data_IF_891465894984
#
_entry.id   IF_891465894984
#
_cell.length_a   1.000
_cell.length_b   1.000
_cell.length_c   1.000
_cell.angle_alpha   90.00
_cell.angle_beta   90.00
_cell.angle_gamma   90.00
#
_symmetry.space_group_name_H-M   'P 1'
#
loop_
_entity.id
_entity.type
_entity.pdbx_description
1 polymer ?
#
# COMPACT_ATOMS: atom_id res chain seq x y z
N UNK A 1 39.00 -25.23 -60.90
CA UNK A 1 38.39 -25.04 -59.97
C UNK A 1 37.72 -23.58 -59.30
N UNK A 2 36.79 -23.11 -59.25
CA UNK A 2 36.50 -21.88 -58.69
C UNK A 2 35.39 -22.30 -57.87
N UNK A 3 35.72 -22.30 -56.69
CA UNK A 3 34.57 -22.55 -55.94
C UNK A 3 33.72 -20.99 -55.65
N UNK A 4 32.00 -21.83 -55.83
CA UNK A 4 30.95 -21.10 -55.77
C UNK A 4 30.63 -20.81 -54.14
N UNK A 5 31.08 -19.55 -53.44
CA UNK A 5 30.70 -19.49 -52.14
C UNK A 5 29.35 -18.99 -52.20
N UNK A 6 28.34 -19.82 -52.06
CA UNK A 6 26.82 -19.78 -51.47
C UNK A 6 26.41 -18.78 -50.21
N UNK A 7 26.42 -17.54 -50.47
CA UNK A 7 26.43 -16.98 -49.03
C UNK A 7 24.52 -17.22 -48.69
N UNK A 8 24.41 -18.05 -47.51
CA UNK A 8 23.37 -18.49 -47.16
C UNK A 8 23.06 -17.32 -46.03
N UNK A 9 22.25 -16.52 -46.01
CA UNK A 9 21.76 -15.58 -44.80
C UNK A 9 20.60 -16.43 -44.06
N UNK A 10 20.55 -16.31 -42.80
CA UNK A 10 19.95 -16.90 -42.01
C UNK A 10 18.85 -15.52 -41.64
N UNK A 11 17.55 -16.08 -42.10
CA UNK A 11 16.77 -15.31 -42.29
C UNK A 11 16.40 -15.54 -40.14
N UNK A 12 16.63 -14.86 -39.56
CA UNK A 12 16.28 -14.47 -38.03
C UNK A 12 14.88 -13.64 -38.11
N UNK A 13 13.71 -14.40 -37.95
CA UNK A 13 12.59 -14.03 -38.04
C UNK A 13 12.00 -13.68 -36.47
N UNK A 14 13.05 -13.18 -35.73
CA UNK A 14 11.97 -12.74 -34.83
C UNK A 14 11.28 -12.40 -34.61
N UNK A 15 10.56 -13.45 -33.87
CA UNK A 15 8.83 -13.60 -33.60
C UNK A 15 8.99 -12.24 -32.27
N UNK A 16 8.98 -10.89 -32.35
CA UNK A 16 8.20 -10.14 -31.95
C UNK A 16 7.01 -10.41 -31.16
N UNK A 17 6.98 -11.73 -29.79
CA UNK A 17 5.69 -11.32 -29.71
C UNK A 17 5.27 -10.29 -29.04
N UNK A 18 4.13 -9.70 -29.88
CA UNK A 18 3.47 -8.39 -29.41
C UNK A 18 2.50 -9.34 -28.00
N UNK A 19 2.99 -8.86 -26.90
CA UNK A 19 2.53 -8.98 -25.60
C UNK A 19 0.93 -8.17 -25.74
N UNK A 20 -0.03 -8.68 -26.12
CA UNK A 20 -1.12 -8.07 -26.33
C UNK A 20 -1.09 -7.58 -24.62
N UNK A 21 -1.43 -6.18 -24.43
CA UNK A 21 -1.67 -6.05 -22.79
C UNK A 21 -3.28 -6.26 -23.39
N UNK A 22 -4.12 -5.99 -22.24
CA UNK A 22 -5.24 -6.05 -21.87
C UNK A 22 -6.35 -4.69 -23.00
N UNK A 23 -6.85 -5.59 -24.14
CA UNK A 23 -7.58 -4.70 -25.13
C UNK A 23 -8.57 -4.25 -25.11
N UNK A 24 -9.00 -4.13 -23.71
CA UNK A 24 -10.26 -3.06 -23.21
C UNK A 24 -10.15 -3.15 -21.88
N UNK A 25 -10.25 -1.83 -21.69
CA UNK A 25 -10.07 -0.95 -20.30
C UNK A 25 -11.06 0.44 -20.31
N UNK A 26 -11.71 0.48 -19.49
CA UNK A 26 -12.84 1.49 -19.68
C UNK A 26 -12.20 2.84 -18.91
N UNK A 27 -12.59 3.58 -20.30
CA UNK A 27 -11.84 5.28 -20.01
C UNK A 27 -12.48 5.68 -18.71
N UNK A 28 -11.97 6.69 -18.29
CA UNK A 28 -12.31 7.07 -16.79
C UNK A 28 -13.48 7.39 -16.27
N UNK A 29 -14.56 8.06 -17.42
CA UNK A 29 -16.01 7.81 -17.10
C UNK A 29 -17.28 7.10 -17.68
N UNK A 30 -16.80 5.91 -18.22
CA UNK A 30 -17.51 4.60 -18.78
C UNK A 30 -17.63 3.60 -17.65
N UNK A 31 -19.05 2.93 -17.52
CA UNK A 31 -18.86 2.04 -16.74
C UNK A 31 -18.06 0.66 -17.17
N UNK A 32 -17.92 -0.36 -16.96
CA UNK A 32 -16.72 -1.22 -16.74
C UNK A 32 -18.15 -2.35 -18.27
N UNK A 33 -17.81 -2.83 -19.29
CA UNK A 33 -18.38 -3.73 -20.00
C UNK A 33 -18.43 -4.73 -18.86
N UNK A 34 -19.79 -5.27 -19.51
CA UNK A 34 -20.18 -6.12 -18.69
C UNK A 34 -20.07 -7.93 -19.64
N UNK A 35 -19.32 -8.85 -19.03
CA UNK A 35 -19.17 -10.09 -20.20
C UNK A 35 -19.75 -11.44 -19.00
N UNK A 36 -20.52 -12.12 -19.55
CA UNK A 36 -20.94 -13.73 -19.04
C UNK A 36 -19.75 -14.41 -19.02
N UNK A 37 -19.71 -15.58 -17.76
CA UNK A 37 -18.63 -16.06 -17.90
C UNK A 37 -18.12 -16.88 -19.05
N UNK A 38 -18.63 -17.53 -19.70
CA UNK A 38 -18.46 -17.99 -20.96
C UNK A 38 -18.13 -17.04 -22.14
N UNK A 39 -18.39 -15.93 -22.05
CA UNK A 39 -17.41 -15.04 -23.06
C UNK A 39 -15.68 -15.08 -22.75
N UNK A 40 -15.76 -14.56 -21.19
CA UNK A 40 -14.59 -14.61 -21.03
C UNK A 40 -13.40 -16.55 -20.28
N UNK A 41 -14.16 -17.22 -20.96
CA UNK A 41 -13.57 -18.74 -20.21
C UNK A 41 -13.37 -18.90 -19.22
N UNK A 42 -14.71 -18.44 -18.69
CA UNK A 42 -14.44 -18.65 -16.44
C UNK A 42 -15.58 -19.67 -16.78
N UNK A 43 -15.20 -20.74 -15.50
CA UNK A 43 -16.67 -22.19 -15.22
C UNK A 43 -17.24 -21.03 -14.31
N UNK A 44 -18.87 -21.17 -14.72
CA UNK A 44 -19.99 -20.84 -14.34
C UNK A 44 -20.48 -20.69 -12.97
N UNK A 45 -20.14 -22.13 -12.71
CA UNK A 45 -20.87 -22.97 -11.58
C UNK A 45 -19.76 -22.87 -10.59
N UNK A 46 -18.22 -22.85 -11.04
CA UNK A 46 -17.18 -22.39 -10.00
C UNK A 46 -16.71 -20.74 -9.61
N UNK A 47 -17.60 -19.84 -10.36
CA UNK A 47 -17.43 -18.46 -9.91
C UNK A 47 -18.71 -18.88 -9.22
N UNK A 48 -19.72 -18.85 -9.51
CA UNK A 48 -20.91 -19.11 -8.11
C UNK A 48 -20.75 -19.65 -6.65
N UNK A 49 -19.96 -20.48 -7.08
CA UNK A 49 -19.24 -21.02 -6.06
C UNK A 49 -18.31 -19.94 -5.19
N UNK A 50 -17.75 -19.61 -6.04
CA UNK A 50 -16.44 -18.15 -5.44
C UNK A 50 -17.51 -17.43 -4.91
N UNK A 51 -18.65 -16.84 -5.39
CA UNK A 51 -19.12 -15.59 -4.81
C UNK A 51 -20.28 -15.85 -3.51
N UNK A 52 -20.90 -17.25 -3.59
CA UNK A 52 -21.73 -17.71 -2.19
C UNK A 52 -20.73 -17.82 -1.40
N UNK A 53 -19.17 -18.05 -1.54
CA UNK A 53 -18.29 -18.24 -0.59
C UNK A 53 -18.12 -16.88 0.09
N UNK A 54 -17.75 -16.43 -0.75
CA UNK A 54 -17.40 -14.65 -0.05
C UNK A 54 -18.48 -14.53 0.24
N UNK A 55 -19.69 -14.40 0.31
CA UNK A 55 -20.94 -13.93 1.12
C UNK A 55 -21.25 -14.66 2.23
N UNK A 56 -20.94 -16.07 1.90
CA UNK A 56 -21.47 -17.06 3.53
C UNK A 56 -20.60 -16.60 4.73
N UNK A 57 -18.69 -16.40 3.97
CA UNK A 57 -18.06 -15.97 4.78
C UNK A 57 -17.39 -14.77 5.26
N UNK A 58 -18.52 -14.03 5.52
CA UNK A 58 -18.38 -12.49 5.73
C UNK A 58 -17.71 -12.18 7.33
N UNK A 59 -16.93 -11.26 7.40
CA UNK A 59 -15.90 -10.96 8.60
C UNK A 59 -16.95 -10.97 10.03
N UNK A 60 -17.22 -12.05 11.06
CA UNK A 60 -17.98 -12.42 11.87
C UNK A 60 -17.94 -11.07 12.97
N UNK A 61 -16.64 -10.12 13.15
CA UNK A 61 -16.51 -8.95 14.10
C UNK A 61 -17.48 -7.58 13.83
N UNK A 62 -17.75 -6.97 14.75
CA UNK A 62 -18.63 -6.02 14.86
C UNK A 62 -18.73 -5.36 14.00
N UNK A 63 -20.02 -5.20 12.72
CA UNK A 63 -19.90 -3.57 12.12
C UNK A 63 -19.87 -2.48 12.51
N UNK A 64 -19.57 -1.60 13.68
CA UNK A 64 -19.30 -0.87 14.28
C UNK A 64 -17.78 -1.18 14.61
N UNK A 65 -16.82 -0.31 13.59
CA UNK A 65 -15.29 -0.72 13.57
C UNK A 65 -14.87 0.15 14.67
N UNK A 66 -15.16 1.07 15.43
CA UNK A 66 -14.89 0.91 16.83
C UNK A 66 -14.92 0.07 17.74
N UNK A 67 -15.72 -0.20 17.84
CA UNK A 67 -15.99 -2.24 18.84
C UNK A 67 -14.39 -2.97 18.00
N UNK A 68 -14.51 -3.23 16.66
CA UNK A 68 -13.63 -4.32 16.14
C UNK A 68 -12.12 -3.96 16.33
N UNK A 69 -11.83 -2.45 16.34
CA UNK A 69 -10.79 -2.14 16.48
C UNK A 69 -9.91 -2.10 17.78
N UNK A 70 -10.58 -1.10 18.60
CA UNK A 70 -10.49 -1.49 20.46
C UNK A 70 -10.68 -3.18 20.49
N UNK A 71 -11.22 -3.78 20.04
CA UNK A 71 -11.20 -5.14 20.37
C UNK A 71 -10.00 -5.88 20.17
N UNK A 72 -9.48 -5.81 18.58
CA UNK A 72 -8.28 -6.27 18.20
C UNK A 72 -7.16 -5.98 18.31
N UNK A 73 -7.08 -4.68 19.10
CA UNK A 73 -5.51 -4.39 19.61
C UNK A 73 -5.79 -3.51 21.35
N UNK A 74 -6.94 -5.02 21.99
CA UNK A 74 -7.19 -4.48 23.31
C UNK A 74 -6.13 -4.80 24.32
N UNK A 75 -4.43 -5.39 23.71
CA UNK A 75 -3.17 -5.89 24.34
C UNK A 75 -2.02 -4.83 24.24
N UNK A 76 -2.80 -4.01 23.06
CA UNK A 76 -1.36 -2.72 23.44
C UNK A 76 -1.61 -1.74 24.50
N UNK A 77 -0.30 -1.54 24.52
CA UNK A 77 -0.38 -0.54 25.56
C UNK A 77 -0.79 0.92 24.80
N UNK A 78 -1.47 1.60 25.82
CA UNK A 78 -1.98 3.07 25.11
C UNK A 78 -2.84 3.05 24.01
N UNK A 79 -3.40 2.15 23.15
CA UNK A 79 -4.34 1.94 22.41
C UNK A 79 -5.70 2.45 22.48
N UNK A 80 -5.90 3.61 21.63
CA UNK A 80 -6.86 4.47 21.32
C UNK A 80 -7.28 4.72 20.00
N UNK A 81 -8.24 5.39 19.28
CA UNK A 81 -8.89 5.50 17.98
C UNK A 81 -8.80 7.02 18.06
N UNK A 82 -7.38 7.11 16.99
CA UNK A 82 -6.64 8.49 16.43
C UNK A 82 -7.36 8.96 15.41
N UNK A 83 -8.41 8.94 14.95
CA UNK A 83 -9.22 9.29 14.01
C UNK A 83 -10.55 8.61 13.30
N UNK A 84 -11.04 9.18 12.84
CA UNK A 84 -12.51 8.90 12.09
C UNK A 84 -12.82 7.62 11.83
N UNK A 85 -13.62 6.96 12.26
CA UNK A 85 -13.64 5.20 12.06
C UNK A 85 -15.63 5.76 11.36
N UNK A 86 -15.99 4.55 10.56
CA UNK A 86 -16.95 4.21 9.87
C UNK A 86 -17.73 3.16 10.35
N UNK A 87 -19.44 2.59 10.55
CA UNK A 87 -19.48 1.28 10.17
C UNK A 87 -19.02 0.84 8.91
N UNK A 88 -18.99 -0.65 8.82
CA UNK A 88 -18.17 -1.07 7.55
C UNK A 88 -19.49 -2.05 6.73
N UNK A 89 -19.24 -2.04 5.55
CA UNK A 89 -20.74 -2.34 4.62
C UNK A 89 -20.72 -3.91 5.11
N UNK A 90 -21.74 -5.22 3.98
CA UNK A 90 -21.30 -6.32 3.58
C UNK A 90 -20.00 -6.70 3.05
N UNK A 91 -20.10 -7.77 2.65
CA UNK A 91 -19.32 -8.16 1.66
C UNK A 91 -19.70 -8.18 0.49
N UNK A 92 -18.37 -7.34 -0.22
CA UNK A 92 -18.83 -6.95 -1.44
C UNK A 92 -17.52 -6.76 -2.30
N UNK A 93 -17.84 -7.43 -3.57
CA UNK A 93 -16.12 -7.63 -4.68
C UNK A 93 -16.92 -7.37 -6.16
N UNK A 94 -15.39 -7.93 -6.56
CA UNK A 94 -16.20 -7.77 -8.52
C UNK A 94 -14.77 -8.39 -8.73
N UNK A 95 -15.17 -9.23 -9.92
CA UNK A 95 -14.10 -10.39 -10.67
C UNK A 95 -13.60 -9.29 -11.84
N UNK A 96 -12.81 -9.26 -12.38
CA UNK A 96 -12.39 -8.47 -13.81
C UNK A 96 -11.76 -9.61 -14.50
N UNK A 97 -11.86 -9.64 -15.49
CA UNK A 97 -11.32 -10.54 -16.65
C UNK A 97 -10.53 -9.96 -17.63
N UNK A 98 -9.50 -9.34 -18.25
CA UNK A 98 -9.00 -8.90 -19.74
C UNK A 98 -9.90 -7.66 -19.96
N UNK A 99 -10.11 -6.72 -18.60
CA UNK A 99 -10.44 -5.60 -18.55
C UNK A 99 -11.91 -5.70 -18.28
N UNK A 100 -12.62 -6.64 -18.25
CA UNK A 100 -14.27 -6.74 -18.62
C UNK A 100 -14.71 -7.57 -16.90
N UNK A 101 -15.78 -6.63 -16.82
CA UNK A 101 -16.75 -6.93 -15.54
C UNK A 101 -17.24 -8.28 -15.41
N UNK A 102 -17.07 -9.12 -14.96
CA UNK A 102 -17.21 -10.29 -14.78
C UNK A 102 -18.58 -10.79 -14.24
N UNK A 103 -18.40 -10.41 -12.91
CA UNK A 103 -19.23 -10.85 -11.65
C UNK A 103 -18.71 -9.50 -10.59
N UNK A 104 -19.78 -9.27 -10.07
CA UNK A 104 -20.17 -8.38 -8.98
C UNK A 104 -20.95 -8.85 -7.62
N UNK A 105 -20.73 -8.41 -6.62
CA UNK A 105 -21.83 -8.74 -5.30
C UNK A 105 -21.32 -7.68 -4.23
N UNK A 106 -22.44 -7.48 -3.76
CA UNK A 106 -22.24 -6.14 -2.59
C UNK A 106 -22.87 -5.34 -3.23
N UNK A 107 -22.55 -4.21 -2.03
CA UNK A 107 -22.22 -2.79 -2.51
C UNK A 107 -21.18 -2.15 -2.68
N UNK A 108 -20.62 -2.37 -4.19
CA UNK A 108 -19.38 -2.59 -4.69
C UNK A 108 -18.87 -0.47 -4.52
N UNK A 109 -19.91 0.55 -4.85
CA UNK A 109 -19.66 1.91 -4.98
C UNK A 109 -19.42 2.56 -3.17
N UNK A 110 -19.72 1.67 -2.29
CA UNK A 110 -19.96 1.75 -1.10
C UNK A 110 -18.18 2.73 -0.68
N UNK A 111 -17.83 3.69 -0.36
CA UNK A 111 -16.74 4.30 0.72
C UNK A 111 -16.98 3.41 1.50
N UNK A 112 -15.83 2.96 1.47
CA UNK A 112 -15.52 1.76 2.84
C UNK A 112 -14.02 1.93 3.76
N UNK A 113 -13.72 1.65 4.90
CA UNK A 113 -12.14 1.91 5.38
C UNK A 113 -11.40 1.12 5.03
N UNK A 114 -10.16 1.54 4.05
CA UNK A 114 -9.56 -0.07 3.53
C UNK A 114 -8.04 -0.39 4.44
N UNK A 115 -7.78 0.62 5.67
CA UNK A 115 -7.34 0.33 6.77
C UNK A 115 -5.36 0.43 5.77
N UNK A 116 -4.95 -1.17 5.72
CA UNK A 116 -3.65 -1.66 5.55
C UNK A 116 -3.23 -1.89 3.83
N UNK A 117 -4.66 -1.35 3.12
CA UNK A 117 -4.65 -0.57 1.51
C UNK A 117 -3.97 0.56 1.61
N UNK A 118 -3.78 1.25 2.42
CA UNK A 118 -2.92 2.53 2.48
C UNK A 118 -1.53 1.61 2.11
N UNK A 119 -0.87 1.10 2.03
CA UNK A 119 0.51 0.84 2.34
C UNK A 119 0.54 0.73 0.97
N UNK A 120 0.09 0.10 0.01
CA UNK A 120 0.31 -0.29 -1.65
C UNK A 120 -0.08 1.19 -2.09
N UNK A 121 -0.97 1.99 -1.53
CA UNK A 121 -0.63 3.62 -1.77
C UNK A 121 1.08 4.35 -1.43
N UNK A 122 1.43 4.03 -0.44
CA UNK A 122 2.31 4.52 -0.26
C UNK A 122 3.92 4.06 -1.01
N UNK A 123 3.76 2.77 -1.52
CA UNK A 123 4.51 1.69 -1.94
C UNK A 123 4.53 2.86 -3.63
N UNK A 124 3.44 2.77 -3.81
CA UNK A 124 3.05 3.70 -5.41
C UNK A 124 4.38 4.95 -5.39
N UNK A 125 3.23 5.64 -4.43
CA UNK A 125 4.15 7.34 -4.14
C UNK A 125 5.56 7.27 -4.05
N UNK A 126 6.06 6.04 -3.15
CA UNK A 126 7.51 6.22 -3.40
C UNK A 126 8.33 5.59 -4.95
N UNK A 127 7.56 5.03 -5.60
CA UNK A 127 8.00 4.53 -6.58
C UNK A 127 8.02 5.56 -7.74
N UNK A 128 6.84 6.66 -7.59
CA UNK A 128 6.61 7.67 -8.53
C UNK A 128 7.49 8.68 -8.02
N UNK A 129 7.96 9.12 -6.76
CA UNK A 129 9.18 9.40 -5.72
C UNK A 129 10.43 9.29 -6.98
N UNK A 130 10.52 7.99 -7.10
CA UNK A 130 11.34 7.64 -7.98
C UNK A 130 11.67 8.04 -8.92
N UNK A 131 10.86 7.90 -9.67
CA UNK A 131 10.71 7.84 -11.15
C UNK A 131 10.82 9.28 -11.21
N UNK A 132 10.44 10.55 -10.29
CA UNK A 132 10.35 11.79 -10.51
C UNK A 132 11.85 12.22 -9.87
N UNK A 133 12.79 11.46 -9.75
CA UNK A 133 14.05 11.48 -8.92
C UNK A 133 14.54 12.31 -7.53
N UNK A 134 13.30 11.99 -7.03
CA UNK A 134 13.03 12.60 -5.64
C UNK A 134 13.44 11.85 -4.63
N UNK A 135 13.45 10.64 -5.29
CA UNK A 135 14.58 9.25 -4.26
C UNK A 135 15.49 9.27 -5.39
N UNK A 136 16.95 8.96 -5.38
CA UNK A 136 17.91 8.43 -6.31
C UNK A 136 17.41 6.82 -6.52
N UNK A 137 17.60 5.96 -5.55
CA UNK A 137 17.52 4.59 -5.14
C UNK A 137 16.97 4.41 -4.48
N UNK A 138 15.81 2.85 -3.92
CA UNK A 138 15.61 2.67 -2.44
C UNK A 138 16.51 1.84 -1.55
N UNK A 139 18.25 1.79 -1.93
CA UNK A 139 19.11 1.26 -1.70
C UNK A 139 19.74 2.56 -0.64
N UNK A 140 19.23 3.99 -0.77
CA UNK A 140 19.76 4.89 -0.27
C UNK A 140 19.23 5.16 0.90
N UNK A 141 20.33 5.65 2.26
CA UNK A 141 19.63 5.51 3.04
C UNK A 141 18.79 6.82 3.39
N UNK A 142 17.47 6.81 4.55
CA UNK A 142 16.40 7.83 4.04
C UNK A 142 17.34 9.07 5.26
N UNK A 143 18.04 8.75 6.04
CA UNK A 143 19.18 10.09 6.89
C UNK A 143 19.21 10.91 5.54
N UNK A 144 19.66 10.13 4.69
CA UNK A 144 20.10 11.47 3.39
C UNK A 144 19.00 12.41 2.88
N UNK A 145 17.86 11.68 3.23
CA UNK A 145 17.03 13.12 2.40
C UNK A 145 15.95 13.77 3.77
N UNK A 146 16.16 12.68 5.08
CA UNK A 146 15.02 13.40 6.35
C UNK A 146 16.30 13.87 7.26
N UNK A 147 16.72 15.06 7.40
CA UNK A 147 17.24 15.84 7.95
C UNK A 147 17.20 16.46 9.96
N UNK A 148 15.85 15.91 10.08
CA UNK A 148 15.06 16.56 11.77
C UNK A 148 15.38 16.16 12.76
N UNK A 149 16.31 14.72 12.60
CA UNK A 149 16.48 14.02 13.42
C UNK A 149 16.11 12.69 13.23
N UNK A 150 14.76 12.04 12.57
CA UNK A 150 14.06 10.78 12.89
C UNK A 150 14.61 9.75 12.40
N UNK A 151 15.75 9.97 11.56
CA UNK A 151 17.07 8.67 11.65
C UNK A 151 18.05 9.24 12.35
N UNK A 152 17.93 9.89 13.03
CA UNK A 152 19.93 10.05 13.82
C UNK A 152 19.71 9.00 15.23
N UNK A 153 21.03 8.72 15.00
CA UNK A 153 21.78 7.33 15.88
C UNK A 153 22.39 5.87 15.24
N UNK A 154 22.99 5.31 15.51
CA UNK A 154 23.70 4.95 15.03
C UNK A 154 23.01 3.50 14.60
N UNK A 155 21.86 3.16 14.76
CA UNK A 155 20.81 2.31 14.03
C UNK A 155 19.76 2.56 13.34
N UNK A 156 19.63 3.87 13.45
CA UNK A 156 18.15 4.76 12.59
C UNK A 156 19.09 5.35 11.46
N UNK A 157 20.25 5.49 11.46
CA UNK A 157 20.97 6.17 9.86
C UNK A 157 21.43 4.72 9.05
N UNK A 158 21.11 3.65 9.50
CA UNK A 158 21.33 2.59 8.56
C UNK A 158 20.18 2.41 7.87
N UNK A 159 18.87 2.78 7.80
CA UNK A 159 17.64 2.29 7.44
C UNK A 159 17.58 2.95 6.00
N UNK A 160 17.42 2.18 5.44
CA UNK A 160 17.03 2.53 3.79
C UNK A 160 15.92 2.74 3.33
N UNK A 161 15.28 3.64 2.31
CA UNK A 161 13.73 3.04 1.79
C UNK A 161 13.00 1.79 1.38
N UNK A 162 14.03 1.29 0.97
CA UNK A 162 13.47 -0.24 0.66
C UNK A 162 13.53 -1.53 1.95
N UNK A 163 14.00 -0.77 3.03
CA UNK A 163 13.76 -1.36 4.96
C UNK A 163 12.43 -0.70 5.19
N UNK A 164 12.06 0.59 4.86
CA UNK A 164 11.06 0.96 4.95
C UNK A 164 9.24 0.32 4.26
N UNK A 165 10.05 0.32 3.31
CA UNK A 165 9.05 -0.29 1.71
C UNK A 165 8.43 -2.07 2.25
N UNK A 166 9.61 -2.77 3.15
CA UNK A 166 9.49 -4.17 3.12
C UNK A 166 8.78 -4.42 4.34
N UNK A 167 9.11 -3.70 5.02
CA UNK A 167 8.81 -3.28 7.33
C UNK A 167 9.79 -4.48 7.41
N UNK A 168 11.10 -4.15 7.26
CA UNK A 168 12.56 -4.66 7.97
C UNK A 168 13.58 -3.65 8.81
N UNK A 169 13.05 -2.82 8.63
CA UNK A 169 13.89 -1.59 8.57
C UNK A 169 14.32 -1.64 10.60
N UNK A 170 13.45 -2.42 11.29
CA UNK A 170 13.37 -2.31 12.82
C UNK A 170 13.66 -0.67 13.03
N UNK A 171 13.46 0.63 12.47
CA UNK A 171 13.08 1.55 12.69
C UNK A 171 12.86 1.71 14.34
N UNK A 172 13.23 2.70 15.23
CA UNK A 172 13.07 2.48 16.46
C UNK A 172 13.15 4.08 17.36
N UNK A 173 11.64 4.02 17.54
CA UNK A 173 11.71 5.77 18.08
C UNK A 173 10.10 5.84 18.48
N UNK A 174 9.74 6.79 18.42
CA UNK A 174 7.90 7.73 18.19
C UNK A 174 8.14 8.29 17.69
N UNK A 175 6.48 8.28 16.58
CA UNK A 175 6.12 9.26 15.73
C UNK A 175 4.75 9.50 16.46
N UNK A 176 4.44 10.47 15.76
CA UNK A 176 2.66 11.09 16.62
C UNK A 176 2.57 10.46 17.54
N UNK A 177 3.31 10.50 18.79
CA UNK A 177 2.75 10.09 20.22
C UNK A 177 2.41 8.67 20.23
N UNK A 178 2.86 7.96 19.13
CA UNK A 178 3.08 6.38 19.13
C UNK A 178 4.31 5.91 18.90
N UNK A 179 4.77 4.79 20.09
CA UNK A 179 5.91 3.98 20.26
C UNK A 179 5.81 2.72 19.08
N UNK A 180 7.42 2.81 18.62
CA UNK A 180 7.61 1.59 17.77
C UNK A 180 7.01 -0.21 18.42
N UNK A 181 7.80 0.31 19.89
CA UNK A 181 7.54 -1.03 20.82
C UNK A 181 5.94 -1.10 21.57
N UNK A 182 5.47 -0.45 21.45
CA UNK A 182 3.95 -0.71 21.89
C UNK A 182 2.86 -0.71 20.76
N UNK A 183 3.56 -0.99 19.21
CA UNK A 183 2.26 -1.58 18.51
C UNK A 183 2.75 -3.11 18.53
N UNK A 184 1.18 -3.97 18.71
CA UNK A 184 1.45 -5.58 18.77
C UNK A 184 3.02 -6.42 19.44
N UNK A 185 2.72 -5.72 20.82
CA UNK A 185 4.40 -6.25 21.49
C UNK A 185 3.90 -7.64 21.71
N UNK A 186 5.57 -8.13 22.28
CA UNK A 186 5.65 -9.47 22.73
C UNK A 186 4.39 -10.05 23.48
N UNK A 187 3.94 -11.48 23.87
CA UNK A 187 3.09 -12.06 24.87
C UNK A 187 3.66 -11.72 26.10
N UNK A 188 5.01 -11.96 26.17
CA UNK A 188 5.34 -11.96 27.69
C UNK A 188 6.50 -10.37 27.81
N UNK A 189 6.87 -10.18 29.27
CA UNK A 189 7.46 -9.17 29.66
C UNK A 189 6.72 -8.19 29.50
N UNK A 190 7.45 -6.69 30.23
CA UNK A 190 6.57 -6.05 30.15
C UNK A 190 6.95 -4.42 29.41
N UNK A 191 6.62 -3.03 29.70
CA UNK A 191 6.58 -2.20 29.34
C UNK A 191 8.59 -1.93 28.98
N UNK A 192 9.15 -2.15 30.09
CA UNK A 192 10.61 -1.72 30.46
C UNK A 192 11.54 -2.44 29.23
N UNK A 193 11.09 -3.79 29.64
CA UNK A 193 11.48 -4.88 28.33
C UNK A 193 11.32 -4.28 26.76
N UNK A 194 9.81 -4.13 26.79
CA UNK A 194 9.96 -4.01 25.40
C UNK A 194 10.77 -2.44 24.18
N UNK A 195 10.43 -1.87 25.85
CA UNK A 195 11.19 -0.68 25.48
C UNK A 195 12.92 -0.73 25.06
N UNK A 196 13.54 -1.44 25.85
CA UNK A 196 14.97 -2.21 26.21
C UNK A 196 15.03 -3.27 25.18
N UNK A 197 14.26 -3.49 23.97
CA UNK A 197 14.48 -4.66 23.57
C UNK A 197 15.92 -4.44 22.44
N UNK A 198 16.35 -5.58 22.09
CA UNK A 198 17.27 -5.36 21.17
C UNK A 198 17.37 -5.24 20.03
N UNK A 199 17.47 -4.16 19.36
CA UNK A 199 17.47 -3.99 17.99
C UNK A 199 18.35 -4.76 16.96
N UNK A 200 17.20 -5.22 15.64
CA UNK A 200 18.07 -5.87 14.64
C UNK A 200 18.40 -4.86 13.71
N UNK A 201 19.56 -5.58 12.93
CA UNK A 201 19.99 -5.01 12.09
C UNK A 201 19.40 -4.47 11.08
N UNK A 202 18.92 -3.44 10.61
CA UNK A 202 18.06 -2.84 9.20
C UNK A 202 17.88 -4.37 8.22
N UNK A 203 16.93 -4.59 7.45
CA UNK A 203 17.05 -6.04 6.44
C UNK A 203 17.01 -7.10 6.84
N UNK A 204 17.20 -7.16 7.82
CA UNK A 204 17.57 -9.02 8.73
C UNK A 204 16.39 -9.46 9.02
N UNK A 205 15.28 -8.76 9.16
CA UNK A 205 13.95 -9.19 10.40
C UNK A 205 12.96 -8.32 9.54
N UNK A 206 11.92 -9.13 9.16
CA UNK A 206 10.46 -8.51 8.94
C UNK A 206 9.57 -8.51 10.06
N UNK A 207 9.01 -7.20 10.24
CA UNK A 207 7.97 -7.34 11.28
C UNK A 207 6.80 -6.00 10.67
N UNK A 208 5.88 -7.02 11.08
CA UNK A 208 4.51 -6.07 10.74
C UNK A 208 4.37 -4.82 11.85
N UNK A 209 4.78 -3.34 11.40
CA UNK A 209 4.74 -2.44 12.79
C UNK A 209 4.16 -0.64 12.04
N UNK A 210 2.76 -0.91 12.55
CA UNK A 210 2.25 0.65 12.08
C UNK A 210 2.79 1.90 11.88
N UNK A 211 3.95 1.85 13.54
CA UNK A 211 4.46 3.62 13.76
C UNK A 211 5.48 3.36 12.47
N UNK A 212 5.78 2.23 11.94
CA UNK A 212 7.22 2.37 10.80
C UNK A 212 6.38 2.43 9.77
N UNK A 213 5.44 2.25 9.34
CA UNK A 213 4.57 2.55 8.38
C UNK A 213 4.01 3.88 8.60
N UNK A 214 4.02 4.71 9.09
CA UNK A 214 3.88 5.97 9.84
C UNK A 214 5.12 7.03 9.36
N UNK A 215 6.42 6.09 9.74
CA UNK A 215 7.58 7.07 9.25
C UNK A 215 7.96 6.32 7.66
N UNK A 216 7.54 5.69 7.07
CA UNK A 216 7.54 6.02 5.89
C UNK A 216 6.91 7.05 4.96
N UNK A 217 4.76 7.24 5.47
CA UNK A 217 4.28 8.22 5.36
C UNK A 217 4.96 9.53 5.68
N UNK A 218 5.59 9.39 6.66
CA UNK A 218 5.86 10.75 6.69
C UNK A 218 7.58 11.12 6.08
N UNK A 219 8.04 10.39 5.81
CA UNK A 219 9.70 10.24 5.05
C UNK A 219 9.20 10.99 3.86
N UNK A 220 7.98 10.17 3.25
CA UNK A 220 7.85 10.21 1.42
C UNK A 220 6.75 11.94 1.88
N UNK A 221 6.21 12.53 2.39
CA UNK A 221 5.73 13.66 2.69
C UNK A 221 6.73 15.06 2.69
N UNK A 222 7.76 14.48 3.67
CA UNK A 222 8.83 15.22 3.65
C UNK A 222 9.51 15.18 1.89
N UNK A 223 9.69 14.21 1.67
CA UNK A 223 10.42 13.89 0.07
C UNK A 223 9.66 14.64 -1.15
N UNK A 224 8.50 14.64 -1.01
CA UNK A 224 7.59 15.33 -2.14
C UNK A 224 7.11 16.65 -1.97
N UNK A 225 7.60 17.07 -0.34
CA UNK A 225 7.07 18.71 0.14
C UNK A 225 5.93 18.99 0.00
N UNK A 226 4.73 17.96 -0.33
CA UNK A 226 3.38 17.90 -0.58
C UNK A 226 2.32 17.05 0.35
N UNK A 227 1.46 17.47 0.54
CA UNK A 227 0.83 16.69 1.27
C UNK A 227 0.25 15.53 0.54
N UNK A 228 0.87 14.01 0.93
CA UNK A 228 0.76 12.88 0.30
C UNK A 228 -1.28 12.78 0.09
N UNK A 229 -2.35 13.50 0.74
CA UNK A 229 -3.42 13.65 -0.12
C UNK A 229 -3.04 13.88 -1.44
N UNK A 230 -2.53 14.99 -1.74
CA UNK A 230 -2.33 15.84 -2.72
C UNK A 230 -1.61 14.98 -4.04
N UNK A 231 -0.51 14.81 -3.75
CA UNK A 231 0.04 13.23 -4.55
C UNK A 231 -1.02 12.40 -4.57
N UNK A 232 -1.22 11.40 -3.87
CA UNK A 232 -2.03 10.70 -4.14
C UNK A 232 -3.46 10.71 -5.22
N UNK A 233 -3.70 12.06 -4.88
CA UNK A 233 -4.71 12.68 -5.97
C UNK A 233 -4.30 13.25 -6.88
N UNK A 234 -3.55 13.66 -7.37
CA UNK A 234 -3.17 14.50 -8.59
C UNK A 234 -2.33 13.64 -9.57
N UNK A 235 -1.22 12.33 -8.52
CA UNK A 235 -0.55 11.48 -9.48
C UNK A 235 -1.08 10.02 -9.65
N UNK A 236 -2.14 10.06 -9.26
CA UNK A 236 -2.37 8.44 -9.19
C UNK A 236 -4.11 8.42 -9.79
N UNK A 237 -4.88 8.90 -8.69
CA UNK A 237 -6.31 8.56 -8.38
C UNK A 237 -7.00 9.63 -9.50
N UNK A 238 -6.59 10.91 -9.93
CA UNK A 238 -7.41 11.58 -10.89
C UNK A 238 -6.75 10.67 -12.12
N UNK A 239 -5.35 10.57 -12.73
CA UNK A 239 -5.01 9.60 -13.82
C UNK A 239 -5.85 8.58 -14.45
N UNK A 240 -5.90 7.71 -13.01
CA UNK A 240 -6.89 6.57 -13.46
C UNK A 240 -8.30 6.31 -13.41
N UNK A 241 -8.53 7.69 -13.40
CA UNK A 241 -10.43 7.79 -12.88
C UNK A 241 -10.83 7.35 -11.94
N UNK A 242 -10.37 7.49 -10.72
CA UNK A 242 -10.93 7.24 -9.45
C UNK A 242 -12.43 7.82 -9.27
N UNK A 243 -12.89 7.09 -8.55
CA UNK A 243 -14.10 8.07 -7.76
C UNK A 243 -13.61 9.48 -6.91
N UNK A 244 -14.52 10.68 -6.99
CA UNK A 244 -14.20 11.53 -6.03
C UNK A 244 -14.62 11.69 -4.65
N UNK A 245 -14.97 10.90 -4.34
CA UNK A 245 -16.18 10.21 -3.14
C UNK A 245 -14.84 9.55 -2.03
N UNK A 246 -13.63 9.15 -2.60
CA UNK A 246 -12.75 8.98 -1.61
C UNK A 246 -12.08 10.24 -0.53
N UNK A 247 -11.97 9.78 0.60
CA UNK A 247 -11.16 10.71 1.33
C UNK A 247 -9.75 9.96 2.06
N UNK A 248 -8.72 10.96 2.35
CA UNK A 248 -7.72 10.67 3.45
C UNK A 248 -7.70 10.86 4.55
N UNK A 249 -7.98 10.01 5.30
CA UNK A 249 -7.75 10.72 6.90
C UNK A 249 -6.53 9.80 7.70
N UNK A 250 -5.71 10.02 8.28
CA UNK A 250 -4.77 10.51 8.76
C UNK A 250 -5.18 10.67 10.30
N UNK A 251 -4.41 10.25 11.18
CA UNK A 251 -4.61 10.60 12.79
C UNK A 251 -5.13 12.29 12.74
N UNK A 252 -5.54 12.45 14.05
CA UNK A 252 -6.25 13.85 13.95
C UNK A 252 -5.07 14.94 14.63
N UNK A 253 -3.84 14.32 15.30
CA UNK A 253 -2.74 14.71 15.33
C UNK A 253 -1.54 14.34 14.22
N UNK A 254 -1.22 13.82 13.29
CA UNK A 254 -0.68 13.43 12.34
C UNK A 254 -0.68 14.65 11.47
N UNK A 255 0.20 15.65 12.00
CA UNK A 255 0.56 16.80 11.31
C UNK A 255 1.69 17.40 11.27
N UNK A 256 2.70 17.57 10.16
CA UNK A 256 4.18 17.73 9.82
C UNK A 256 4.36 19.37 9.76
N UNK A 257 5.05 20.02 10.31
CA UNK A 257 5.90 21.35 9.31
C UNK A 257 7.08 20.68 8.39
N UNK A 258 6.43 21.19 6.82
CA UNK A 258 7.28 21.62 6.26
C UNK A 258 7.87 23.11 5.70
N UNK A 259 9.12 23.15 5.85
CA UNK A 259 8.91 24.71 5.00
C UNK A 259 8.16 25.98 5.36
N UNK A 260 7.50 25.70 6.78
CA UNK A 260 6.64 26.54 7.58
C UNK A 260 5.20 26.08 7.28
N UNK A 261 5.06 24.97 6.52
CA UNK A 261 3.42 24.63 6.29
C UNK A 261 2.91 23.24 7.08
N UNK A 262 1.81 23.57 7.28
CA UNK A 262 1.21 22.25 7.98
C UNK A 262 0.79 21.16 7.22
N UNK A 263 1.65 20.43 6.80
CA UNK A 263 1.23 19.01 6.09
C UNK A 263 0.41 17.82 6.50
N UNK A 264 -0.26 17.06 5.80
CA UNK A 264 -1.07 15.87 6.29
C UNK A 264 -0.28 14.88 5.65
N UNK A 265 0.23 13.59 6.26
CA UNK A 265 1.14 12.71 5.26
C UNK A 265 -0.38 11.81 5.35
#
# INVERSE_FOLDING_TARGET
>A
MKIIKTLILPLLLGFSGLISAQTYFPGNDKPWEQKGPAEVAIDADALEKAVSFAENNEYSGSRDLRMAILKGFEREPYHEILGPTKKRGGPAGMILKDGYLVRQWGDTERVDMTFSVTKSFLSTVAGLAVDHGLIKQTSDRVSAYIWDGTFEGSHNDKVQWSHLLQQNSDWSGQLWGLYDWADRPPREGGIDEWKNRALNPPGTVMEYNDVRVNVLAYALTHTWRQPLPTVLKERIMDPIGASTTWRWFGYDHAWTEIDGYKMKS
#
